data_IF_370531823531
#
_entry.id   IF_370531823531
#
_cell.length_a   1.000
_cell.length_b   1.000
_cell.length_c   1.000
_cell.angle_alpha   90.00
_cell.angle_beta   90.00
_cell.angle_gamma   90.00
#
_symmetry.space_group_name_H-M   'P 1'
#
loop_
_entity.id
_entity.type
_entity.pdbx_description
1 polymer ?
#
# COMPACT_ATOMS: atom_id res chain seq x y z
N UNK A 1 -8.37 15.07 16.76
CA UNK A 1 -9.92 15.10 15.45
C UNK A 1 -8.77 14.83 14.40
N UNK A 2 -8.67 13.49 13.65
CA UNK A 2 -8.17 13.58 12.62
C UNK A 2 -9.15 14.32 11.29
N UNK A 3 -9.03 15.30 10.56
CA UNK A 3 -9.93 15.52 9.90
C UNK A 3 -10.01 14.52 8.60
N UNK A 4 -11.82 14.47 7.81
CA UNK A 4 -11.53 13.59 7.12
C UNK A 4 -12.32 11.99 7.52
N UNK A 5 -12.99 11.43 6.78
CA UNK A 5 -13.74 9.92 7.02
C UNK A 5 -12.74 8.79 6.92
N UNK A 6 -12.38 8.40 8.02
CA UNK A 6 -12.05 7.02 7.90
C UNK A 6 -12.29 6.24 6.88
N UNK A 7 -11.49 5.74 5.61
CA UNK A 7 -11.59 4.74 4.47
C UNK A 7 -12.32 3.84 5.07
N UNK A 8 -12.16 3.18 6.56
CA UNK A 8 -13.05 1.87 6.95
C UNK A 8 -14.57 2.13 7.44
N UNK A 9 -14.56 3.72 8.23
CA UNK A 9 -15.96 4.13 7.99
C UNK A 9 -16.82 4.35 7.05
N UNK A 10 -15.86 4.97 6.02
CA UNK A 10 -16.62 5.64 4.34
C UNK A 10 -17.01 3.99 3.63
N UNK A 11 -16.56 3.29 3.91
CA UNK A 11 -17.15 1.56 3.08
C UNK A 11 -17.77 0.86 3.94
N UNK A 12 -17.70 1.19 5.34
CA UNK A 12 -18.51 0.09 6.31
C UNK A 12 -19.90 0.83 7.02
N UNK A 13 -20.12 1.97 7.08
CA UNK A 13 -21.15 2.97 7.29
C UNK A 13 -21.85 3.46 6.05
N UNK A 14 -22.40 2.09 5.36
CA UNK A 14 -23.04 2.38 3.74
C UNK A 14 -24.45 3.02 4.21
N UNK A 15 -24.83 3.44 4.95
CA UNK A 15 -25.97 4.39 4.47
C UNK A 15 -26.02 5.12 3.38
N UNK A 16 -24.98 5.88 3.20
CA UNK A 16 -24.72 6.73 2.17
C UNK A 16 -23.53 6.36 1.27
N UNK A 17 -24.05 5.33 0.15
CA UNK A 17 -23.04 4.85 -0.99
C UNK A 17 -23.08 5.82 -1.80
N UNK A 18 -23.92 6.79 -2.13
CA UNK A 18 -23.60 7.71 -2.98
C UNK A 18 -22.20 8.77 -2.46
N UNK A 19 -22.16 9.06 -1.05
CA UNK A 19 -21.43 10.21 -0.59
C UNK A 19 -20.16 9.01 -0.73
N UNK A 20 -19.70 8.04 -0.53
CA UNK A 20 -18.71 7.23 -0.45
C UNK A 20 -18.24 6.98 -1.80
N UNK A 21 -19.58 7.03 -2.96
CA UNK A 21 -19.10 6.88 -4.24
C UNK A 21 -17.98 8.10 -4.82
N UNK A 22 -18.72 9.43 -4.52
CA UNK A 22 -18.41 10.49 -4.58
C UNK A 22 -16.88 10.93 -4.45
N UNK A 23 -17.22 10.75 -2.88
CA UNK A 23 -15.69 10.84 -2.16
C UNK A 23 -14.39 10.05 -2.67
N UNK A 24 -14.62 8.77 -3.02
CA UNK A 24 -13.32 7.90 -3.83
C UNK A 24 -13.21 8.42 -5.26
N UNK A 25 -14.27 9.34 -5.85
CA UNK A 25 -14.03 9.39 -6.86
C UNK A 25 -12.91 10.51 -7.04
N UNK A 26 -12.87 11.41 -5.95
CA UNK A 26 -11.80 12.56 -5.97
C UNK A 26 -10.74 12.43 -5.11
N UNK A 27 -10.23 11.10 -4.98
CA UNK A 27 -9.02 10.39 -4.49
C UNK A 27 -7.85 10.89 -4.87
N UNK A 28 -7.23 11.64 -4.20
CA UNK A 28 -6.05 12.38 -4.98
C UNK A 28 -4.84 11.28 -5.14
N UNK A 29 -4.78 10.54 -6.75
CA UNK A 29 -3.61 9.68 -7.43
C UNK A 29 -1.97 10.26 -6.66
N UNK A 30 -1.97 11.40 -6.61
CA UNK A 30 -0.50 11.66 -6.13
C UNK A 30 0.21 11.73 -4.57
N UNK A 31 -1.02 11.66 -3.84
CA UNK A 31 -1.16 11.24 -2.36
C UNK A 31 -1.55 10.09 -2.25
N UNK A 32 -2.01 8.89 -3.30
CA UNK A 32 -2.25 7.80 -2.74
C UNK A 32 -0.52 7.26 -3.29
N UNK A 33 0.13 7.99 -4.06
CA UNK A 33 1.42 7.44 -4.94
C UNK A 33 2.39 7.56 -3.39
N UNK A 34 2.87 8.50 -2.89
CA UNK A 34 3.19 9.61 -1.79
C UNK A 34 2.81 8.92 -0.31
N UNK A 35 1.77 7.86 -0.26
CA UNK A 35 1.73 7.41 1.27
C UNK A 35 2.18 5.99 0.70
N UNK A 36 2.42 5.15 -0.24
CA UNK A 36 2.93 4.34 -0.40
C UNK A 36 3.78 3.98 -0.26
N UNK A 37 4.67 5.52 -0.45
CA UNK A 37 6.25 5.47 -0.90
C UNK A 37 6.60 5.75 0.52
N UNK A 38 5.92 6.38 1.25
CA UNK A 38 6.13 7.03 3.07
C UNK A 38 6.06 5.54 3.89
N UNK A 39 4.88 4.52 3.58
CA UNK A 39 4.94 3.09 3.76
C UNK A 39 5.84 2.18 3.86
N UNK A 40 6.40 2.45 2.32
CA UNK A 40 7.56 1.25 2.47
C UNK A 40 8.83 2.11 2.82
N UNK A 41 9.36 3.43 2.86
CA UNK A 41 10.17 4.22 3.35
C UNK A 41 10.09 4.30 4.55
N UNK A 42 9.18 4.06 5.66
CA UNK A 42 9.37 3.58 6.77
C UNK A 42 8.96 2.24 7.24
N UNK A 43 8.61 1.84 6.68
CA UNK A 43 7.93 0.14 6.79
C UNK A 43 6.61 0.26 7.99
N UNK A 44 5.72 1.08 7.76
CA UNK A 44 4.33 0.94 8.27
C UNK A 44 4.07 -0.75 8.59
N UNK A 45 3.50 -1.12 9.35
CA UNK A 45 3.64 -2.61 9.63
C UNK A 45 2.02 -2.50 9.86
N UNK A 46 0.74 -1.85 9.98
CA UNK A 46 -0.63 -1.53 10.46
C UNK A 46 -1.20 -0.71 9.57
N UNK A 47 -1.02 -0.26 8.33
CA UNK A 47 -1.79 0.85 7.70
C UNK A 47 -3.20 -0.07 7.35
N UNK A 48 -4.43 0.66 7.86
CA UNK A 48 -5.29 0.11 7.97
C UNK A 48 -6.51 0.94 7.28
N UNK A 49 -7.76 0.32 7.11
CA UNK A 49 -9.01 1.69 6.40
C UNK A 49 -8.75 2.93 7.61
N UNK A 50 -8.97 2.78 8.98
CA UNK A 50 -9.52 2.96 9.98
C UNK A 50 -7.86 4.37 10.17
N UNK A 51 -6.81 3.92 9.74
CA UNK A 51 -5.51 4.96 9.86
C UNK A 51 -5.65 6.22 8.32
N UNK A 52 -6.50 5.76 7.78
CA UNK A 52 -6.52 6.33 6.53
C UNK A 52 -7.39 7.21 5.94
N UNK A 53 -7.38 8.64 6.26
CA UNK A 53 -8.98 9.94 6.14
C UNK A 53 -8.79 10.35 4.85
N UNK A 54 -10.66 9.95 4.21
CA UNK A 54 -10.45 11.25 3.52
C UNK A 54 -10.87 12.21 3.40
N UNK A 55 -10.60 13.49 2.62
CA UNK A 55 -11.12 14.74 2.83
C UNK A 55 -12.11 14.83 1.85
N UNK A 56 -12.75 15.74 2.05
CA UNK A 56 -13.82 16.39 0.95
C UNK A 56 -13.22 16.52 -0.13
N UNK A 57 -11.68 17.58 -0.40
CA UNK A 57 -11.30 17.60 -1.96
C UNK A 57 -10.35 16.85 -2.50
N UNK A 58 -10.94 15.59 -1.85
CA UNK A 58 -9.93 14.25 -2.07
C UNK A 58 -8.49 13.15 -1.33
N UNK A 59 -7.95 15.11 -0.44
CA UNK A 59 -6.89 14.23 0.15
C UNK A 59 -7.04 13.79 1.25
N UNK A 60 -5.93 13.00 1.54
CA UNK A 60 -5.75 11.97 2.24
C UNK A 60 -4.75 12.41 3.48
N UNK A 61 -5.35 12.04 4.89
CA UNK A 61 -4.79 11.99 5.88
C UNK A 61 -4.37 10.85 6.52
N UNK A 62 -2.92 10.29 6.67
CA UNK A 62 -2.47 9.26 7.71
C UNK A 62 -2.26 9.48 8.89
N UNK A 63 -3.02 8.95 9.93
CA UNK A 63 -2.93 8.94 11.35
C UNK A 63 -1.78 7.58 11.64
N UNK A 64 -1.58 7.56 12.60
CA UNK A 64 -0.57 6.10 13.72
C UNK A 64 0.36 6.00 12.73
N UNK A 65 0.78 6.76 12.12
CA UNK A 65 1.88 6.92 11.16
C UNK A 65 3.66 6.09 12.28
N UNK A 66 3.62 5.73 13.21
CA UNK A 66 4.28 5.59 14.03
C UNK A 66 4.26 4.47 14.59
N UNK A 67 2.82 3.66 14.84
CA UNK A 67 3.02 2.41 15.31
C UNK A 67 3.32 1.10 14.42
N UNK A 68 3.55 0.48 15.04
CA UNK A 68 4.31 -0.96 14.00
C UNK A 68 5.00 -1.22 13.38
N UNK A 69 5.89 0.80 13.26
CA UNK A 69 6.72 0.70 11.78
C UNK A 69 8.12 0.10 12.26
N UNK A 70 8.87 0.22 11.25
CA UNK A 70 10.11 -0.55 11.15
C UNK A 70 10.24 -1.94 10.70
N UNK A 71 9.64 -2.70 11.34
CA UNK A 71 9.55 -3.82 10.17
C UNK A 71 9.48 -4.31 9.35
N UNK A 72 8.23 -4.50 9.25
CA UNK A 72 7.86 -5.10 7.93
C UNK A 72 6.57 -4.06 7.18
N UNK A 73 6.83 -3.86 5.98
CA UNK A 73 5.70 -3.06 5.10
C UNK A 73 4.41 -3.61 5.27
N UNK A 74 3.33 -3.33 5.71
CA UNK A 74 2.17 -4.01 6.13
C UNK A 74 0.89 -3.39 5.69
N UNK A 75 0.39 -2.52 4.74
CA UNK A 75 -0.57 -1.38 4.58
C UNK A 75 -1.29 -1.62 3.20
N UNK A 76 -2.44 -1.05 3.57
CA UNK A 76 -3.77 -1.04 2.46
C UNK A 76 -2.97 -0.56 1.19
N UNK A 77 -1.97 0.58 1.19
CA UNK A 77 -1.26 0.97 -0.29
C UNK A 77 -0.66 0.16 -0.90
N UNK A 78 -0.08 -0.82 -0.17
CA UNK A 78 0.86 -1.62 -0.54
C UNK A 78 0.48 -3.07 -1.00
N UNK A 79 0.80 -3.76 -2.09
CA UNK A 79 0.48 -4.90 -2.75
C UNK A 79 1.18 -5.86 -1.91
N UNK A 80 0.15 -7.17 -1.71
CA UNK A 80 1.28 -8.29 -1.56
C UNK A 80 1.67 -8.15 0.33
N UNK A 81 0.92 -7.02 1.01
CA UNK A 81 0.77 -6.99 2.09
C UNK A 81 0.08 -7.93 2.85
N UNK A 82 -0.24 -8.42 4.15
CA UNK A 82 -1.56 -8.80 5.25
C UNK A 82 -2.55 -7.75 4.57
N UNK A 83 -2.79 -6.77 4.95
CA UNK A 83 -3.87 -5.59 4.91
C UNK A 83 -3.99 -5.57 3.61
N UNK A 84 -3.26 -5.37 2.24
CA UNK A 84 -3.83 -5.47 1.36
C UNK A 84 -4.36 -6.73 0.52
N UNK A 85 -4.18 -8.20 0.91
CA UNK A 85 -4.04 -8.71 0.58
C UNK A 85 -5.48 -9.54 1.31
N UNK A 86 -6.05 -8.86 2.56
CA UNK A 86 -7.06 -9.29 3.43
C UNK A 86 -8.16 -8.68 2.85
N UNK A 87 -7.82 -7.05 1.88
CA UNK A 87 -9.07 -6.53 1.16
C UNK A 87 -9.06 -7.55 0.00
N UNK A 88 -8.02 -7.48 -0.99
CA UNK A 88 -8.11 -8.31 -2.24
C UNK A 88 -8.89 -9.44 -1.98
N UNK A 89 -8.80 -10.64 -0.99
CA UNK A 89 -9.05 -11.81 -0.93
C UNK A 89 -10.74 -11.72 -0.26
N UNK A 90 -10.90 -10.69 0.07
CA UNK A 90 -12.00 -10.73 1.16
C UNK A 90 -11.68 -10.82 2.27
N UNK A 91 -12.04 -10.21 3.34
CA UNK A 91 -12.44 -10.56 4.71
C UNK A 91 -13.44 -11.71 4.70
N UNK A 92 -13.58 -12.84 5.50
CA UNK A 92 -14.10 -14.14 5.58
C UNK A 92 -15.73 -13.28 6.49
N UNK A 93 -14.75 -13.24 7.48
CA UNK A 93 -15.63 -12.21 8.68
C UNK A 93 -16.59 -10.90 8.32
N UNK A 94 -16.28 -10.05 7.20
CA UNK A 94 -16.32 -9.24 6.80
C UNK A 94 -17.82 -9.24 5.88
N UNK A 95 -18.82 -8.75 6.47
CA UNK A 95 -20.30 -8.74 5.68
C UNK A 95 -19.49 -7.89 4.05
N UNK A 96 -20.05 -8.46 2.77
CA UNK A 96 -19.28 -7.71 1.95
C UNK A 96 -20.52 -6.45 1.46
N UNK A 97 -19.93 -5.06 1.45
CA UNK A 97 -20.82 -4.09 1.84
C UNK A 97 -22.08 -4.20 0.66
N UNK A 98 -21.69 -4.22 -0.35
CA UNK A 98 -23.24 -4.22 -1.19
C UNK A 98 -23.61 -5.33 -1.38
N UNK A 99 -23.66 -6.61 -0.63
CA UNK A 99 -24.78 -7.69 -0.84
C UNK A 99 -25.01 -7.88 0.68
N UNK A 100 -24.95 -7.22 1.74
CA UNK A 100 -25.28 -7.77 2.82
C UNK A 100 -24.95 -8.57 4.04
N UNK A 101 -24.46 -10.12 2.90
CA UNK A 101 -24.86 -10.92 3.40
C UNK A 101 -23.22 -11.82 3.50
N UNK A 102 -23.12 -12.27 4.66
CA UNK A 102 -22.03 -13.06 4.68
C UNK A 102 -22.16 -14.14 4.04
N UNK A 103 -22.77 -15.00 3.48
CA UNK A 103 -23.00 -15.99 2.76
C UNK A 103 -22.39 -16.26 0.81
N UNK A 104 -22.52 -14.86 0.96
CA UNK A 104 -22.48 -14.25 -0.89
C UNK A 104 -20.55 -14.47 -1.44
N UNK A 105 -19.84 -14.96 -0.16
CA UNK A 105 -18.77 -15.03 -0.46
C UNK A 105 -18.23 -16.91 0.03
N UNK A 106 -18.96 -17.23 0.46
CA UNK A 106 -18.64 -18.74 0.66
C UNK A 106 -19.47 -19.94 -0.22
N UNK A 107 -19.97 -19.03 -1.13
CA UNK A 107 -20.81 -20.05 -2.29
C UNK A 107 -20.20 -19.55 -3.88
N UNK A 108 -18.89 -19.51 -4.15
CA UNK A 108 -18.15 -18.90 -5.38
C UNK A 108 -18.92 -18.53 -6.48
N UNK A 109 -19.87 -17.05 -6.16
CA UNK A 109 -20.20 -16.40 -6.46
C UNK A 109 -19.19 -15.19 -6.36
N UNK A 110 -18.51 -14.93 -7.91
CA UNK A 110 -17.59 -13.61 -8.06
C UNK A 110 -18.78 -12.93 -7.63
N UNK A 111 -18.71 -12.15 -6.64
CA UNK A 111 -19.43 -10.80 -6.97
C UNK A 111 -18.34 -9.73 -7.70
N UNK A 112 -18.71 -8.93 -9.02
CA UNK A 112 -18.08 -8.76 -9.89
C UNK A 112 -17.43 -7.54 -9.35
N UNK A 113 -17.68 -7.15 -7.77
CA UNK A 113 -17.15 -5.90 -7.14
C UNK A 113 -16.30 -5.92 -6.63
N UNK A 114 -15.21 -5.24 -6.70
CA UNK A 114 -14.33 -4.75 -5.55
C UNK A 114 -14.32 -3.94 -4.25
N UNK A 115 -13.56 -4.68 -3.60
CA UNK A 115 -13.50 -3.69 -2.23
C UNK A 115 -12.96 -2.25 -2.60
N UNK A 116 -14.02 -1.37 -2.39
CA UNK A 116 -13.40 0.05 -2.52
C UNK A 116 -12.44 0.65 -2.01
N UNK A 117 -12.11 -0.12 -1.07
CA UNK A 117 -10.53 0.43 -0.10
C UNK A 117 -8.90 -0.17 -1.06
N UNK A 118 -9.46 -0.69 -2.29
CA UNK A 118 -8.61 -1.78 -3.52
C UNK A 118 -8.49 -0.85 -4.04
N UNK A 119 -9.30 0.78 -4.13
CA UNK A 119 -8.77 2.05 -4.85
C UNK A 119 -7.74 2.42 -4.01
N UNK A 120 -7.16 2.00 -2.67
CA UNK A 120 -5.84 2.46 -2.00
C UNK A 120 -4.56 2.18 -3.08
N UNK A 121 -4.67 0.92 -3.41
CA UNK A 121 -3.37 0.17 -4.15
C UNK A 121 -2.68 1.28 -5.02
N UNK A 122 -1.26 1.52 -4.70
CA UNK A 122 -0.78 2.52 -5.23
C UNK A 122 -0.46 2.05 -7.08
N UNK A 123 -0.53 1.29 -6.94
CA UNK A 123 -0.85 1.05 -8.99
C UNK A 123 -1.30 1.19 -9.58
N UNK A 124 -2.82 1.45 -8.75
CA UNK A 124 -4.00 2.12 -9.91
C UNK A 124 -3.44 3.81 -10.01
N UNK A 125 -2.87 4.13 -9.50
CA UNK A 125 -2.17 5.54 -9.18
C UNK A 125 -1.34 6.38 -10.16
N UNK A 126 -0.92 4.71 -10.97
CA UNK A 126 0.32 5.49 -11.66
C UNK A 126 0.01 5.43 -13.12
N UNK A 127 0.24 6.36 -14.02
CA UNK A 127 0.14 6.49 -15.38
C UNK A 127 0.64 5.13 -16.35
N UNK A 128 0.25 4.98 -17.13
CA UNK A 128 0.77 3.14 -17.56
C UNK A 128 1.91 3.60 -18.39
N UNK A 129 2.38 5.06 -18.44
CA UNK A 129 3.70 5.34 -19.37
C UNK A 129 5.01 5.23 -17.83
N UNK A 130 4.23 5.16 -16.63
CA UNK A 130 5.42 5.47 -16.18
C UNK A 130 5.97 4.34 -15.08
N UNK A 131 6.78 3.58 -15.43
CA UNK A 131 7.56 2.78 -14.11
C UNK A 131 8.13 3.48 -12.79
N UNK A 132 6.80 3.24 -11.91
CA UNK A 132 7.43 3.70 -10.26
C UNK A 132 8.41 2.78 -10.27
N UNK A 133 8.45 1.31 -10.87
CA UNK A 133 9.73 0.51 -10.11
C UNK A 133 11.25 0.81 -10.33
N UNK A 134 11.11 2.65 -10.97
CA UNK A 134 12.39 3.41 -11.12
C UNK A 134 12.43 4.50 -11.17
N UNK A 135 11.21 5.37 -10.83
CA UNK A 135 11.00 6.70 -10.66
C UNK A 135 9.74 6.88 -9.12
N UNK A 136 10.71 7.67 -8.34
CA UNK A 136 10.24 7.79 -6.98
C UNK A 136 9.50 9.15 -7.86
N UNK A 137 8.75 9.52 -6.61
CA UNK A 137 8.32 11.15 -6.82
C UNK A 137 9.02 11.99 -6.47
N UNK A 138 9.17 13.32 -6.94
CA UNK A 138 10.58 14.10 -6.90
C UNK A 138 10.90 14.45 -5.42
N UNK A 139 9.43 14.75 -4.70
CA UNK A 139 10.30 14.76 -3.44
C UNK A 139 10.39 13.72 -2.04
N UNK A 140 9.97 12.62 -2.67
CA UNK A 140 10.33 11.24 -2.19
C UNK A 140 11.68 10.98 -2.59
N UNK A 141 12.34 10.83 -3.42
CA UNK A 141 13.46 10.89 -4.28
C UNK A 141 14.66 11.63 -3.74
N UNK A 142 13.83 12.86 -3.58
CA UNK A 142 15.41 13.97 -2.83
C UNK A 142 15.15 13.36 -1.25
N UNK A 143 14.27 13.17 -0.51
CA UNK A 143 14.38 12.42 0.96
C UNK A 143 15.37 11.05 0.99
N UNK A 144 14.81 10.14 0.33
CA UNK A 144 15.40 8.63 0.36
C UNK A 144 17.04 9.59 -0.76
N UNK A 145 17.52 10.05 -1.36
CA UNK A 145 18.20 10.71 -1.33
C UNK A 145 19.45 11.25 0.16
N UNK A 146 18.60 11.79 0.55
CA UNK A 146 19.31 12.58 1.91
C UNK A 146 19.52 11.29 2.93
N UNK A 147 18.51 10.45 3.07
CA UNK A 147 18.80 9.58 3.93
C UNK A 147 19.95 8.41 3.47
N UNK A 148 19.64 7.99 2.81
CA UNK A 148 21.24 7.07 1.85
C UNK A 148 22.22 7.51 1.90
N UNK A 149 22.21 8.94 1.85
CA UNK A 149 23.39 9.79 1.72
C UNK A 149 24.34 9.99 3.35
N UNK A 150 23.26 10.14 4.82
CA UNK A 150 24.01 10.11 6.01
C UNK A 150 24.10 9.23 6.49
N UNK A 151 24.41 7.93 5.52
CA UNK A 151 24.60 6.79 6.60
C UNK A 151 24.04 6.30 7.88
N UNK A 152 24.02 5.04 8.54
CA UNK A 152 23.50 4.83 9.53
C UNK A 152 23.73 5.59 10.49
N UNK A 153 25.08 5.55 11.12
CA UNK A 153 25.20 6.51 12.46
C UNK A 153 24.92 7.94 11.89
N UNK A 154 25.22 8.65 11.21
CA UNK A 154 24.37 9.93 10.57
C UNK A 154 22.97 10.12 10.69
N UNK A 155 22.14 9.13 10.25
CA UNK A 155 20.71 9.36 10.93
C UNK A 155 20.49 8.95 12.31
N UNK A 156 21.07 7.76 12.90
CA UNK A 156 20.84 7.65 14.41
C UNK A 156 21.42 9.24 15.13
N UNK A 157 22.94 10.04 14.60
CA UNK A 157 23.10 11.35 15.12
C UNK A 157 22.18 12.05 14.92
N UNK A 158 21.56 12.44 13.94
CA UNK A 158 20.92 13.28 13.52
C UNK A 158 19.24 13.43 13.68
N UNK A 159 17.94 12.37 14.02
CA UNK A 159 16.90 12.36 14.45
C UNK A 159 17.02 11.13 15.63
N UNK A 160 18.06 10.96 16.26
CA UNK A 160 18.43 10.18 17.86
C UNK A 160 17.42 8.88 17.16
N UNK A 161 17.33 8.47 16.51
CA UNK A 161 17.35 6.91 16.08
C UNK A 161 18.12 5.90 16.58
N UNK A 162 17.70 4.63 17.21
CA UNK A 162 18.82 3.54 17.60
C UNK A 162 19.37 3.58 16.35
N UNK A 163 20.61 2.17 16.63
CA UNK A 163 20.86 1.29 15.27
C UNK A 163 20.13 0.82 14.55
N UNK A 164 19.27 0.09 15.53
CA UNK A 164 17.96 -0.67 14.79
C UNK A 164 17.08 -0.44 13.95
N UNK A 165 16.77 1.21 14.15
CA UNK A 165 15.47 1.81 13.72
C UNK A 165 16.66 2.74 12.54
N UNK A 166 17.49 3.20 12.33
CA UNK A 166 18.37 3.77 11.58
C UNK A 166 18.58 3.05 10.13
N UNK A 167 19.02 1.59 10.41
CA UNK A 167 19.96 0.85 9.64
C UNK A 167 18.42 0.30 8.65
N UNK A 168 17.29 -0.38 9.38
CA UNK A 168 16.35 -0.60 7.84
C UNK A 168 16.20 0.78 6.97
N UNK A 169 15.88 2.17 7.67
CA UNK A 169 16.09 3.41 7.30
C UNK A 169 16.35 3.45 5.84
N UNK A 170 18.20 3.33 6.49
CA UNK A 170 19.16 3.96 5.56
C UNK A 170 18.78 2.40 4.31
N UNK A 171 18.62 1.07 4.64
CA UNK A 171 18.56 0.24 3.44
C UNK A 171 17.66 0.79 2.52
N UNK A 172 16.40 0.66 3.37
CA UNK A 172 15.25 1.21 2.14
C UNK A 172 15.31 2.06 1.33
N UNK A 173 15.84 3.51 2.08
CA UNK A 173 16.45 4.04 1.45
C UNK A 173 17.38 3.83 0.08
N UNK A 174 18.80 3.30 0.60
CA UNK A 174 19.52 2.85 -0.76
C UNK A 174 18.99 1.76 -1.72
N UNK A 175 17.96 0.87 -0.92
CA UNK A 175 17.14 0.14 -2.24
C UNK A 175 15.91 1.16 -3.21
N UNK A 176 15.41 1.69 -2.62
CA UNK A 176 14.93 2.77 -3.07
C UNK A 176 15.11 3.45 -4.48
N UNK A 177 16.34 4.07 -4.05
CA UNK A 177 17.01 5.23 -5.12
C UNK A 177 18.03 3.77 -6.19
N UNK A 178 18.55 2.84 -6.00
CA UNK A 178 19.32 1.88 -6.93
C UNK A 178 18.40 0.91 -7.33
N UNK A 179 16.98 0.62 -7.02
CA UNK A 179 15.96 -0.61 -7.66
C UNK A 179 15.05 -0.22 -7.66
N UNK A 180 14.77 0.72 -7.33
CA UNK A 180 12.93 1.20 -6.73
C UNK A 180 12.39 1.02 -6.05
N UNK A 181 11.03 1.14 -6.34
CA UNK A 181 10.03 1.12 -5.95
C UNK A 181 9.30 -0.65 -5.38
N UNK A 182 9.52 -0.81 -6.51
CA UNK A 182 8.74 -2.61 -6.85
C UNK A 182 9.72 -3.29 -5.96
N UNK A 183 10.91 -3.19 -6.61
CA UNK A 183 12.02 -4.14 -6.31
C UNK A 183 12.33 -4.03 -4.56
N UNK A 184 12.13 -2.91 -4.31
CA UNK A 184 12.35 -2.59 -2.94
C UNK A 184 11.48 -2.81 -1.80
N UNK A 185 10.00 -3.08 -2.26
CA UNK A 185 8.53 -4.02 -1.52
C UNK A 185 8.83 -5.65 -1.85
N UNK A 186 9.21 -5.86 -2.95
CA UNK A 186 9.77 -7.44 -3.04
C UNK A 186 10.03 -8.12 -2.04
N UNK A 187 11.63 -7.01 -1.90
CA UNK A 187 12.67 -7.43 -0.67
C UNK A 187 12.09 -7.45 0.26
N UNK A 188 11.27 -6.52 0.62
CA UNK A 188 11.44 -5.68 2.60
C UNK A 188 10.28 -6.88 2.92
N UNK A 189 9.57 -7.49 1.73
CA UNK A 189 8.33 -8.49 1.74
C UNK A 189 9.01 -10.26 2.39
N UNK A 190 10.06 -10.32 1.15
CA UNK A 190 10.75 -11.61 1.25
C UNK A 190 11.95 -11.48 2.57
N UNK A 191 12.26 -10.54 2.87
CA UNK A 191 13.68 -10.30 4.03
C UNK A 191 12.89 -11.17 5.15
N UNK A 192 13.45 -12.54 5.80
CA UNK A 192 13.34 -12.98 6.23
C UNK A 192 13.31 -12.24 7.82
N UNK A 193 12.06 -12.43 9.00
CA UNK A 193 12.64 -11.82 10.10
C UNK A 193 13.89 -12.14 10.73
N UNK A 194 14.62 -10.80 11.07
CA UNK A 194 15.58 -11.08 11.88
C UNK A 194 15.03 -11.60 13.09
N UNK A 195 15.97 -12.80 12.97
CA UNK A 195 15.78 -13.38 14.57
C UNK A 195 16.40 -12.63 15.60
N UNK A 196 15.26 -11.53 16.48
CA UNK A 196 16.44 -11.48 17.78
C UNK A 196 16.69 -12.52 18.38
N UNK A 197 17.61 -12.83 18.46
CA UNK A 197 18.43 -13.68 19.14
C UNK A 197 19.43 -12.51 20.22
N UNK A 198 18.64 -12.10 21.36
CA UNK A 198 19.70 -11.38 22.31
C UNK A 198 20.77 -11.60 22.40
N UNK A 199 22.01 -10.84 22.12
CA UNK A 199 22.99 -10.98 22.25
C UNK A 199 23.45 -10.48 23.98
N UNK A 200 23.56 -11.90 24.70
CA UNK A 200 23.09 -11.57 26.13
C UNK A 200 24.14 -11.19 26.82
N UNK A 201 25.78 -10.69 26.01
CA UNK A 201 27.03 -9.89 26.52
C UNK A 201 26.37 -8.59 26.15
N UNK A 202 25.90 -8.17 25.23
CA UNK A 202 25.56 -6.86 25.11
C UNK A 202 24.05 -5.84 25.44
N UNK A 203 23.16 -6.86 25.46
CA UNK A 203 21.63 -6.32 25.31
C UNK A 203 21.21 -5.34 24.10
N UNK A 204 22.31 -5.65 23.37
CA UNK A 204 21.89 -4.87 21.84
C UNK A 204 21.45 -6.12 20.87
N UNK A 205 20.42 -5.98 20.72
CA UNK A 205 20.27 -6.11 19.10
C UNK A 205 20.69 -6.37 18.22
N UNK A 206 21.69 -7.31 17.76
CA UNK A 206 23.00 -7.44 16.50
C UNK A 206 21.75 -7.63 15.24
N UNK A 207 21.63 -6.64 14.39
CA UNK A 207 20.56 -7.05 13.11
C UNK A 207 21.54 -7.39 12.00
N UNK A 208 21.90 -9.02 11.53
CA UNK A 208 22.32 -8.76 10.72
C UNK A 208 21.28 -9.46 9.84
N UNK A 209 22.05 -8.61 8.56
CA UNK A 209 20.88 -8.74 7.05
C UNK A 209 21.82 -9.94 6.26
N UNK A 210 20.74 -11.21 6.05
CA UNK A 210 21.59 -11.99 5.19
C UNK A 210 21.59 -11.75 3.55
N UNK A 211 22.51 -11.04 3.24
CA UNK A 211 22.78 -10.57 2.03
C UNK A 211 22.73 -11.52 0.64
N UNK A 212 23.21 -12.80 1.22
CA UNK A 212 23.04 -14.44 0.46
C UNK A 212 21.69 -14.54 -0.29
N UNK A 213 20.83 -13.52 -0.24
CA UNK A 213 19.68 -13.95 -1.56
C UNK A 213 19.68 -13.76 -3.15
N UNK A 214 20.52 -15.12 -3.64
CA UNK A 214 21.02 -15.62 -4.87
C UNK A 214 19.99 -14.56 -5.61
N UNK A 215 20.35 -14.26 -6.72
CA UNK A 215 19.56 -13.50 -7.98
C UNK A 215 18.57 -14.28 -7.83
N UNK A 216 17.38 -13.54 -7.20
CA UNK A 216 15.93 -14.01 -7.60
C UNK A 216 16.14 -13.45 -8.58
N UNK A 217 15.46 -14.45 -9.65
CA UNK A 217 14.82 -13.24 -10.40
C UNK A 217 13.86 -13.29 -10.50
N UNK A 218 13.93 -11.70 -10.65
CA UNK A 218 12.58 -10.43 -10.47
C UNK A 218 11.67 -11.40 -11.00
N UNK A 219 10.90 -11.85 -10.89
CA UNK A 219 9.49 -12.47 -11.50
C UNK A 219 8.88 -10.85 -11.39
N UNK A 220 8.45 -10.84 -12.61
CA UNK A 220 7.84 -9.06 -12.40
C UNK A 220 6.45 -10.15 -12.56
N UNK A 221 5.88 -10.58 -11.24
CA UNK A 221 4.41 -10.97 -11.40
C UNK A 221 3.57 -10.23 -12.09
N UNK A 222 2.54 -10.58 -13.21
CA UNK A 222 2.38 -9.62 -13.71
C UNK A 222 1.03 -9.69 -12.94
N UNK A 223 0.70 -9.25 -12.01
CA UNK A 223 -0.59 -9.05 -11.09
C UNK A 223 -1.26 -7.62 -11.81
N UNK A 224 -1.95 -8.50 -12.79
CA UNK A 224 -3.02 -7.61 -13.19
C UNK A 224 -4.32 -7.25 -12.32
N UNK A 225 -3.77 -6.67 -11.52
CA UNK A 225 -4.90 -6.13 -10.08
C UNK A 225 -5.47 -5.63 -11.05
N UNK A 226 -7.02 -5.47 -11.28
CA UNK A 226 -7.77 -4.82 -12.45
C UNK A 226 -7.79 -3.14 -11.32
N UNK A 227 -7.58 -2.20 -11.76
CA UNK A 227 -7.26 -0.87 -11.24
C UNK A 227 -9.15 -1.06 -11.24
N UNK A 228 -9.99 -1.07 -10.43
CA UNK A 228 -11.24 -1.18 -10.66
C UNK A 228 -11.41 0.48 -11.16
N UNK A 229 -11.76 0.50 -12.33
CA UNK A 229 -12.54 2.18 -12.66
C UNK A 229 -14.16 1.92 -12.36
N UNK A 230 -14.16 2.37 -10.96
CA UNK A 230 -15.43 2.41 -10.72
C UNK A 230 -16.88 3.28 -11.19
N UNK A 231 -17.37 2.18 -12.30
CA UNK A 231 -18.56 3.03 -13.06
C UNK A 231 -19.62 3.52 -12.75
N UNK A 232 -19.42 4.64 -11.75
CA UNK A 232 -20.03 5.51 -10.90
C UNK A 232 -21.32 5.90 -11.38
N UNK A 233 -21.71 6.11 -13.00
CA UNK A 233 -22.75 5.98 -13.62
C UNK A 233 -23.56 5.16 -13.66
N UNK A 234 -23.31 3.83 -13.84
CA UNK A 234 -23.78 2.38 -13.25
C UNK A 234 -24.57 3.02 -11.97
N UNK A 235 -23.88 3.11 -10.63
CA UNK A 235 -24.59 3.17 -9.68
C UNK A 235 -25.23 4.58 -9.33
N UNK A 236 -25.39 6.04 -9.80
CA UNK A 236 -26.13 6.95 -10.01
C UNK A 236 -27.75 6.30 -10.38
N UNK A 237 -27.64 5.21 -11.56
CA UNK A 237 -29.46 5.19 -11.97
C UNK A 237 -29.60 3.55 -11.62
N UNK A 238 -30.14 3.59 -10.05
CA UNK A 238 -30.85 2.82 -9.70
C UNK A 238 -31.36 1.19 -10.28
N UNK A 239 -31.43 1.46 -11.43
CA UNK A 239 -31.80 0.05 -12.17
C UNK A 239 -30.84 -1.08 -11.74
N UNK A 240 -29.74 -1.06 -11.36
CA UNK A 240 -28.51 -2.11 -10.57
C UNK A 240 -27.77 -1.60 -9.45
N UNK A 241 -28.44 -2.04 -8.77
CA UNK A 241 -27.63 -2.20 -6.70
C UNK A 241 -26.21 -2.43 -6.89
N UNK A 242 -25.81 -3.33 -8.06
CA UNK A 242 -24.45 -3.99 -7.99
C UNK A 242 -23.41 -4.20 -9.05
N UNK A 243 -23.68 -3.16 -10.03
CA UNK A 243 -22.57 -3.25 -10.83
C UNK A 243 -21.41 -2.48 -10.30
N UNK A 244 -20.29 -2.74 -9.95
CA UNK A 244 -19.45 -2.40 -10.04
C UNK A 244 -17.92 -2.90 -11.02
N UNK A 245 -18.07 -2.46 -12.01
CA UNK A 245 -17.00 -3.38 -13.20
C UNK A 245 -15.51 -2.76 -12.89
N UNK A 246 -14.85 -4.03 -12.23
CA UNK A 246 -12.95 -3.89 -12.72
C UNK A 246 -13.04 -3.98 -14.04
N UNK A 247 -13.10 -2.83 -14.99
CA UNK A 247 -12.61 -3.34 -16.41
C UNK A 247 -11.77 -3.57 -16.03
N UNK A 248 -10.96 -5.07 -16.76
CA UNK A 248 -9.64 -5.24 -17.26
C UNK A 248 -9.30 -3.96 -18.23
N UNK A 249 -8.51 -3.29 -17.68
CA UNK A 249 -6.97 -2.42 -18.14
C UNK A 249 -6.80 -3.14 -19.20
N UNK A 250 -7.17 -3.35 -20.48
CA UNK A 250 -7.01 -3.88 -21.38
C UNK A 250 -5.78 -2.92 -22.10
N UNK A 251 -3.89 -2.96 -21.26
CA UNK A 251 -2.89 -2.83 -22.02
C UNK A 251 -2.98 -3.45 -23.45
N UNK A 252 -3.60 -2.65 -24.44
CA UNK A 252 -3.35 -3.29 -26.27
C UNK A 252 -1.87 -3.06 -25.51
N UNK A 253 -1.44 -4.18 -25.61
CA UNK A 253 0.16 -4.29 -26.49
C UNK A 253 -0.14 -4.38 -27.86
N UNK A 254 -0.15 -3.15 -28.63
CA UNK A 254 0.18 -3.46 -29.82
C UNK A 254 1.47 -3.75 -30.16
N UNK A 255 1.54 -5.46 -30.25
CA UNK A 255 2.43 -5.76 -31.28
C UNK A 255 2.97 -5.38 -32.46
N UNK A 256 3.62 -4.72 -32.67
CA UNK A 256 4.25 -4.10 -33.67
C UNK A 256 5.31 -5.69 -34.14
N UNK A 257 4.79 -6.00 -35.34
CA UNK A 257 5.30 -7.19 -35.79
C UNK A 257 6.41 -6.55 -36.83
#
# INVERSE_FOLDING_TARGET
YAPGISMDHLVFNMNQPQQASRLLSLLNSTQVQLAASFDLLIAQGDRHGENVHLKEDGSLMLIDNFDKSFHYPNSVFLPQTYIHERIYMGNGNIRHPFTGDLAAWSHGTSTKEAWPMLTLDYRCHIPASTHISRQLPQGVNRCAAKLAAQGVDGLMKRYRMSRSVAQPYHRRAVLLRSRGFAATLQLSLTSKPLRVDANKDTGLAEYAYDSASKTMEMQTFPMRVPCCKINWDAIRHKKKKHDYACSKVETRQSVVR
#
